data_IF_347497797058
#
_entry.id   IF_347497797058
#
_cell.length_a   1.000
_cell.length_b   1.000
_cell.length_c   1.000
_cell.angle_alpha   90.00
_cell.angle_beta   90.00
_cell.angle_gamma   90.00
#
_symmetry.space_group_name_H-M   'P 1'
#
loop_
_entity.id
_entity.type
_entity.pdbx_description
1 polymer ?
#
# COMPACT_ATOMS: atom_id res chain seq x y z
N UNK A 1 6.85 17.62 -54.33
CA UNK A 1 5.73 17.89 -53.42
C UNK A 1 5.04 16.54 -53.13
N UNK A 2 5.06 17.04 -51.72
CA UNK A 2 3.94 15.48 -50.95
C UNK A 2 4.47 14.81 -50.11
N UNK A 3 4.88 16.03 -48.86
CA UNK A 3 5.07 15.39 -47.38
C UNK A 3 3.78 14.90 -46.85
N UNK A 4 3.76 13.73 -46.60
CA UNK A 4 2.96 12.66 -46.02
C UNK A 4 3.32 13.11 -44.83
N UNK A 5 2.32 13.83 -43.73
CA UNK A 5 2.46 13.87 -42.49
C UNK A 5 1.93 12.96 -41.52
N UNK A 6 2.15 12.01 -40.99
CA UNK A 6 1.91 10.96 -40.24
C UNK A 6 1.30 11.17 -38.88
N UNK A 7 0.20 11.54 -38.88
CA UNK A 7 -0.24 12.12 -37.21
C UNK A 7 -0.34 10.62 -36.37
N UNK A 8 0.35 10.58 -36.11
CA UNK A 8 0.40 9.64 -34.66
C UNK A 8 -0.61 10.10 -33.89
N UNK A 9 -1.91 9.57 -33.63
CA UNK A 9 -2.50 9.85 -32.53
C UNK A 9 -2.11 8.66 -31.48
N UNK A 10 -1.60 9.15 -30.36
CA UNK A 10 -1.76 8.52 -29.43
C UNK A 10 -2.59 8.14 -28.53
N UNK A 11 -3.49 7.28 -29.09
CA UNK A 11 -4.76 6.80 -28.04
C UNK A 11 -3.63 6.74 -26.79
N UNK A 12 -4.38 7.34 -26.23
CA UNK A 12 -3.56 7.76 -24.34
C UNK A 12 -5.13 6.61 -23.94
N UNK A 13 -4.80 5.20 -23.49
CA UNK A 13 -5.37 4.46 -23.40
C UNK A 13 -5.20 4.91 -21.85
N UNK A 14 -5.86 5.88 -21.41
CA UNK A 14 -6.31 6.33 -19.88
C UNK A 14 -6.72 5.25 -19.25
N UNK A 15 -6.14 3.86 -18.01
CA UNK A 15 -6.49 2.31 -18.01
C UNK A 15 -7.44 3.43 -17.41
N UNK A 16 -8.55 2.78 -16.55
CA UNK A 16 -9.76 3.08 -15.65
C UNK A 16 -9.12 2.68 -14.68
N UNK A 17 -8.28 3.64 -13.58
CA UNK A 17 -7.59 3.09 -12.52
C UNK A 17 -8.35 2.23 -11.72
N UNK A 18 -8.71 1.21 -12.07
CA UNK A 18 -9.29 0.68 -10.94
C UNK A 18 -9.47 0.91 -9.53
N UNK A 19 -10.05 1.71 -9.22
CA UNK A 19 -10.44 2.57 -7.72
C UNK A 19 -10.79 1.51 -7.10
N UNK A 20 -10.36 -0.09 -6.95
CA UNK A 20 -10.83 -1.38 -6.09
C UNK A 20 -10.93 -0.43 -4.72
N UNK A 21 -12.16 -0.03 -3.75
CA UNK A 21 -12.26 0.21 -3.07
C UNK A 21 -11.52 -0.57 -1.84
N UNK A 22 -10.50 -0.74 -1.75
CA UNK A 22 -9.08 -0.88 -0.61
C UNK A 22 -9.53 -0.25 0.62
N UNK A 23 -11.31 -0.35 0.96
CA UNK A 23 -11.46 -0.39 2.32
C UNK A 23 -10.21 -0.65 3.07
N UNK A 24 -9.97 -0.10 4.23
CA UNK A 24 -9.07 -0.58 5.03
C UNK A 24 -9.45 -1.23 6.35
N UNK A 25 -9.13 -2.44 6.66
CA UNK A 25 -9.90 -3.24 7.97
C UNK A 25 -8.83 -2.92 8.60
N UNK A 26 -8.92 -3.32 10.39
CA UNK A 26 -8.35 -3.03 11.36
C UNK A 26 -8.18 -4.02 11.96
N UNK A 27 -8.97 -5.10 11.44
CA UNK A 27 -8.87 -6.32 11.60
C UNK A 27 -8.94 -7.13 10.71
N UNK A 28 -7.85 -8.18 10.70
CA UNK A 28 -8.46 -9.42 9.51
C UNK A 28 -7.80 -10.51 9.65
N UNK A 29 -7.64 -11.85 8.73
CA UNK A 29 -7.47 -13.10 9.04
C UNK A 29 -5.97 -13.00 9.06
N UNK A 30 -5.29 -13.97 10.09
CA UNK A 30 -3.54 -14.22 10.27
C UNK A 30 -3.78 -15.39 9.44
N UNK A 31 -4.66 -15.74 8.38
CA UNK A 31 -4.64 -16.96 7.73
C UNK A 31 -3.75 -17.12 6.27
N UNK A 32 -4.32 -15.84 5.66
CA UNK A 32 -4.01 -15.34 4.38
C UNK A 32 -3.02 -14.43 4.32
N UNK A 33 -2.67 -13.58 5.38
CA UNK A 33 -1.59 -12.46 5.86
C UNK A 33 -1.41 -12.52 6.86
N UNK A 34 -0.20 -11.14 6.84
CA UNK A 34 1.02 -11.31 8.37
C UNK A 34 0.07 -11.05 9.27
N UNK A 35 0.18 -11.60 10.61
CA UNK A 35 -0.22 -11.48 11.78
C UNK A 35 -0.04 -10.32 12.52
N UNK A 36 -1.18 -9.39 12.96
CA UNK A 36 -0.83 -8.13 13.47
C UNK A 36 0.51 -8.15 14.76
N UNK A 37 0.73 -8.93 15.32
CA UNK A 37 2.13 -9.28 15.95
C UNK A 37 3.35 -9.66 14.92
N UNK A 38 3.05 -9.99 14.34
CA UNK A 38 4.21 -10.37 12.80
C UNK A 38 4.54 -8.95 12.08
N UNK A 39 3.58 -7.99 12.21
CA UNK A 39 3.55 -7.04 11.65
C UNK A 39 4.04 -5.74 12.66
N UNK A 40 4.02 -5.83 13.86
CA UNK A 40 4.22 -4.98 15.05
C UNK A 40 5.95 -5.43 15.33
N UNK A 41 6.30 -6.84 15.51
CA UNK A 41 7.80 -7.14 15.25
C UNK A 41 8.71 -6.35 14.47
N UNK A 42 7.76 -6.68 13.04
CA UNK A 42 8.83 -6.19 11.96
C UNK A 42 9.20 -4.45 12.08
N UNK A 43 7.75 -3.97 11.98
CA UNK A 43 8.04 -2.53 12.14
C UNK A 43 9.25 -2.08 13.39
N UNK A 44 8.78 -2.81 14.72
CA UNK A 44 9.69 -2.54 15.88
C UNK A 44 11.16 -3.11 15.42
N UNK A 45 11.44 -3.81 14.76
CA UNK A 45 12.70 -4.02 14.81
C UNK A 45 13.50 -3.07 13.85
N UNK A 46 12.52 -2.56 12.37
CA UNK A 46 13.08 -1.23 11.53
C UNK A 46 13.23 0.52 12.17
N UNK A 47 12.27 0.26 13.25
CA UNK A 47 12.21 1.60 13.37
C UNK A 47 11.98 1.40 15.26
N UNK A 48 13.08 0.72 15.61
CA UNK A 48 13.81 0.78 17.42
C UNK A 48 12.96 2.21 18.11
N UNK A 49 12.31 1.98 19.07
CA UNK A 49 11.44 2.95 20.12
C UNK A 49 10.11 3.73 19.45
N UNK A 50 9.74 3.35 18.27
CA UNK A 50 8.91 4.09 17.68
C UNK A 50 7.42 3.27 18.60
N UNK A 51 6.25 4.21 18.51
CA UNK A 51 4.81 3.58 18.66
C UNK A 51 4.44 3.18 18.34
N UNK A 52 3.88 2.59 17.44
CA UNK A 52 2.83 2.00 16.50
C UNK A 52 1.24 2.58 17.27
N UNK A 53 0.61 3.31 16.09
CA UNK A 53 -1.00 4.16 16.54
C UNK A 53 -1.81 3.77 16.03
N UNK A 54 -1.59 3.20 14.64
CA UNK A 54 -2.90 2.10 13.69
C UNK A 54 -1.93 1.16 12.56
N UNK A 55 -3.05 -0.33 12.72
CA UNK A 55 -1.98 -0.74 11.93
C UNK A 55 -3.98 -1.28 10.81
N UNK A 56 -3.63 -1.22 9.51
CA UNK A 56 -4.56 -1.71 8.51
C UNK A 56 -4.27 -2.64 7.61
N UNK A 57 -5.07 -3.47 7.19
CA UNK A 57 -4.80 -4.51 5.94
C UNK A 57 -6.11 -3.77 4.81
N UNK A 58 -4.96 -2.99 3.92
CA UNK A 58 -5.50 -1.87 3.21
C UNK A 58 -5.31 -2.81 1.29
N UNK A 59 -6.59 -3.39 0.89
CA UNK A 59 -6.79 -4.25 -0.59
C UNK A 59 -6.64 -5.86 -0.18
N UNK A 60 -7.11 -6.48 -0.95
CA UNK A 60 -7.34 -8.19 -1.15
C UNK A 60 -5.95 -8.95 -2.03
N UNK A 61 -6.35 -10.12 -1.39
CA UNK A 61 -5.42 -10.93 -2.42
C UNK A 61 -3.66 -10.74 -2.57
N UNK A 62 -3.31 -11.12 -4.00
CA UNK A 62 -2.22 -9.86 -4.50
C UNK A 62 -1.62 -9.00 -4.34
N UNK A 63 -2.61 -7.95 -4.15
CA UNK A 63 -2.58 -6.71 -4.07
C UNK A 63 -2.64 -5.87 -2.62
N UNK A 64 -2.97 -7.16 -1.57
CA UNK A 64 -3.10 -6.31 -0.35
C UNK A 64 -1.88 -5.76 -0.05
N UNK A 65 -1.72 -4.94 1.02
CA UNK A 65 -0.95 -4.56 1.75
C UNK A 65 -1.05 -3.79 3.25
N UNK A 66 -0.54 -3.43 4.19
CA UNK A 66 -0.37 -3.24 5.33
C UNK A 66 0.05 -2.09 5.70
N UNK A 67 -1.15 -1.27 6.11
CA UNK A 67 -0.62 0.60 6.47
C UNK A 67 -0.79 0.41 8.09
N UNK A 68 0.36 1.00 7.94
CA UNK A 68 0.89 1.18 9.92
C UNK A 68 1.52 2.30 10.33
N UNK A 69 0.73 3.13 10.88
CA UNK A 69 1.05 4.43 11.57
C UNK A 69 1.68 4.64 12.87
N UNK A 70 3.16 5.23 12.29
CA UNK A 70 3.78 5.35 13.59
C UNK A 70 4.26 6.50 13.91
N UNK A 71 4.33 6.36 15.43
CA UNK A 71 5.08 7.83 15.93
C UNK A 71 6.75 7.57 16.41
N UNK A 72 7.63 8.31 15.71
CA UNK A 72 8.79 7.95 16.09
C UNK A 72 9.90 8.62 17.34
N UNK A 73 8.77 8.92 17.83
CA UNK A 73 8.67 10.55 18.72
C UNK A 73 9.52 12.04 18.51
N UNK A 74 9.76 12.26 17.09
CA UNK A 74 10.25 12.95 16.23
C UNK A 74 9.00 13.08 15.04
N UNK A 75 8.12 12.58 14.76
CA UNK A 75 7.74 12.21 13.29
C UNK A 75 6.23 11.23 13.49
N UNK A 76 5.34 11.78 12.98
CA UNK A 76 4.55 10.60 12.72
C UNK A 76 4.63 10.15 11.20
N UNK A 77 5.15 8.95 11.08
CA UNK A 77 4.86 8.46 9.49
C UNK A 77 3.91 6.72 9.16
N UNK A 78 3.72 7.20 8.04
CA UNK A 78 2.84 6.08 7.53
C UNK A 78 4.06 5.00 6.88
N UNK A 79 3.92 3.65 7.01
CA UNK A 79 5.02 3.23 6.75
C UNK A 79 3.48 1.21 6.18
N UNK A 80 3.28 1.44 4.51
CA UNK A 80 3.10 0.22 3.79
C UNK A 80 4.00 -0.91 3.43
N UNK A 81 3.97 -2.07 3.63
CA UNK A 81 4.39 -3.38 3.46
C UNK A 81 3.34 -4.07 2.83
N UNK A 82 4.11 -5.06 2.01
CA UNK A 82 3.36 -5.98 0.89
C UNK A 82 2.47 -6.65 2.22
N UNK A 83 1.28 -7.06 1.67
CA UNK A 83 0.27 -8.12 2.47
C UNK A 83 0.73 -9.25 2.26
N UNK A 84 2.16 -10.24 2.21
CA UNK A 84 2.55 -11.24 1.82
C UNK A 84 4.36 -11.42 2.23
#
# INVERSE_FOLDING_TARGET
>A
MNIVVTVMVLWAIAMPSTAVKAGCVSSWSSRDYKSIGQVQKEILSRFAGARIINVQLCGQGAGASIRIVIDTGRDIKTVTIGAK
#
